data_IF_340030341916
#
_entry.id   IF_340030341916
#
_cell.length_a   1.000
_cell.length_b   1.000
_cell.length_c   1.000
_cell.angle_alpha   90.00
_cell.angle_beta   90.00
_cell.angle_gamma   90.00
#
_symmetry.space_group_name_H-M   'P 1'
#
loop_
_entity.id
_entity.type
_entity.pdbx_description
1 polymer ?
#
# COMPACT_ATOMS: atom_id res chain seq x y z
N UNK A 1 0.86 -25.06 27.37
CA UNK A 1 0.51 -24.96 28.68
C UNK A 1 0.25 -22.94 28.23
N UNK A 2 -0.94 -22.76 28.05
CA UNK A 2 -1.32 -21.09 27.63
C UNK A 2 -1.51 -20.60 29.41
N UNK A 3 -0.10 -19.63 29.29
CA UNK A 3 -0.05 -19.04 30.39
C UNK A 3 -1.57 -17.80 30.71
N UNK A 4 -2.74 -17.88 31.68
CA UNK A 4 -3.42 -16.55 31.46
C UNK A 4 -2.83 -15.55 31.59
N UNK A 5 -3.26 -14.50 30.39
CA UNK A 5 -2.84 -13.23 30.28
C UNK A 5 -2.83 -12.23 31.65
N UNK A 6 -1.29 -11.45 31.95
CA UNK A 6 -1.67 -10.87 33.19
C UNK A 6 -2.10 -9.94 33.40
N UNK A 7 -3.27 -9.52 35.00
CA UNK A 7 -4.10 -8.80 34.66
C UNK A 7 -3.60 -7.12 34.01
N UNK A 8 -4.31 -6.16 33.50
CA UNK A 8 -4.28 -5.30 32.91
C UNK A 8 -4.21 -3.98 34.30
N UNK A 9 -3.30 -2.65 34.30
CA UNK A 9 -3.07 -2.12 35.34
C UNK A 9 -1.53 -1.92 35.63
N UNK A 10 -1.09 -0.94 36.06
CA UNK A 10 0.00 0.01 36.09
C UNK A 10 1.06 -0.05 34.90
N UNK A 11 1.89 -0.41 34.55
CA UNK A 11 2.31 -0.29 33.42
C UNK A 11 2.20 -1.26 32.08
N UNK A 12 1.34 -1.93 32.20
CA UNK A 12 0.41 -2.60 31.28
C UNK A 12 -0.84 -1.97 30.52
N UNK A 13 -0.87 -1.41 29.89
CA UNK A 13 -2.01 -0.79 29.13
C UNK A 13 -2.83 -1.32 28.27
N UNK A 14 -2.35 -2.04 27.50
CA UNK A 14 -3.14 -3.00 26.45
C UNK A 14 -3.13 -4.52 25.99
N UNK A 15 -3.96 -4.92 25.91
CA UNK A 15 -4.11 -6.63 25.60
C UNK A 15 -3.23 -6.66 24.35
N UNK A 16 -2.16 -6.45 23.43
CA UNK A 16 -2.14 -6.96 22.42
C UNK A 16 -0.62 -8.16 22.68
N UNK A 17 -0.83 -9.15 22.09
CA UNK A 17 -0.02 -10.04 22.19
C UNK A 17 1.40 -9.76 22.85
N UNK A 18 2.37 -10.49 23.28
CA UNK A 18 3.70 -10.12 23.53
C UNK A 18 4.20 -10.17 22.10
N UNK A 19 4.43 -11.01 21.08
CA UNK A 19 4.45 -11.53 19.96
C UNK A 19 3.11 -11.83 18.67
N UNK A 20 3.21 -11.41 17.66
CA UNK A 20 2.47 -12.09 16.57
C UNK A 20 1.99 -10.78 15.97
N UNK A 21 0.57 -11.40 15.23
CA UNK A 21 0.47 -10.38 14.00
C UNK A 21 -1.20 -10.13 14.03
N UNK A 22 -1.17 -8.74 14.35
CA UNK A 22 -3.45 -8.56 14.36
C UNK A 22 -3.70 -7.38 12.87
N UNK A 23 -4.64 -7.82 12.36
CA UNK A 23 -5.54 -6.89 11.49
C UNK A 23 -5.83 -5.64 11.95
N UNK A 24 -5.86 -4.56 11.07
CA UNK A 24 -6.33 -3.36 11.88
C UNK A 24 -7.52 -2.88 13.01
N UNK A 25 -8.96 -4.07 12.29
CA UNK A 25 -9.95 -4.09 13.50
C UNK A 25 -9.79 -4.40 14.70
N UNK A 26 -8.76 -5.74 14.84
CA UNK A 26 -8.33 -6.46 16.03
C UNK A 26 -7.75 -5.52 16.39
N UNK A 27 -6.59 -5.38 15.82
CA UNK A 27 -5.63 -4.17 16.96
C UNK A 27 -6.45 -2.72 17.61
N UNK A 28 -7.10 -2.53 16.52
CA UNK A 28 -8.24 -1.21 17.23
C UNK A 28 -8.51 -1.54 18.42
N UNK A 29 -9.56 -2.92 18.66
CA UNK A 29 -10.13 -3.35 19.68
C UNK A 29 -8.93 -3.38 20.44
N UNK A 30 -8.13 -4.39 20.38
CA UNK A 30 -7.55 -4.48 21.00
C UNK A 30 -5.98 -3.45 22.21
N UNK A 31 -6.56 -2.22 21.18
CA UNK A 31 -6.10 -1.26 22.02
C UNK A 31 -7.27 -0.24 23.16
N UNK A 32 -8.69 -0.82 22.98
CA UNK A 32 -9.65 -0.20 23.66
C UNK A 32 -9.45 0.26 25.39
N UNK A 33 -8.95 -0.50 26.34
CA UNK A 33 -8.36 -0.27 27.52
C UNK A 33 -7.50 0.85 27.61
N UNK A 34 -7.32 1.26 26.74
CA UNK A 34 -6.44 2.77 26.54
C UNK A 34 -7.94 3.79 26.74
N UNK A 35 -8.60 3.69 25.81
CA UNK A 35 -10.04 4.39 25.97
C UNK A 35 -10.60 4.50 27.36
N UNK A 36 -10.95 3.38 27.64
CA UNK A 36 -11.78 3.13 28.80
C UNK A 36 -10.66 3.65 30.06
N UNK A 37 -9.46 3.42 30.04
CA UNK A 37 -8.88 4.48 30.43
C UNK A 37 -9.03 5.61 30.64
N UNK A 38 -8.72 6.28 29.64
CA UNK A 38 -9.19 7.79 29.42
C UNK A 38 -10.46 8.42 30.01
N UNK A 39 -11.55 7.29 29.77
CA UNK A 39 -12.91 7.57 29.85
C UNK A 39 -13.02 7.68 31.75
N UNK A 40 -11.61 6.33 32.38
CA UNK A 40 -11.98 6.33 33.84
C UNK A 40 -11.44 7.54 34.80
N UNK A 41 -9.78 7.83 33.94
CA UNK A 41 -9.17 8.74 34.79
C UNK A 41 -9.71 10.46 34.27
N UNK A 42 -10.37 10.53 33.55
CA UNK A 42 -11.06 12.08 33.12
C UNK A 42 -12.97 12.23 33.52
N UNK A 43 -13.02 11.26 34.22
CA UNK A 43 -14.66 11.02 34.62
C UNK A 43 -15.18 11.21 33.51
N UNK A 44 -14.98 11.34 32.19
CA UNK A 44 -15.93 11.28 31.23
C UNK A 44 -17.26 10.32 31.21
N UNK A 45 -18.37 11.55 30.59
CA UNK A 45 -19.16 10.88 30.18
C UNK A 45 -19.74 11.00 28.85
N UNK A 46 -21.20 10.84 28.40
CA UNK A 46 -22.01 10.55 27.13
C UNK A 46 -21.57 11.94 26.47
N UNK A 47 -21.88 13.07 27.41
CA UNK A 47 -21.31 14.73 26.70
C UNK A 47 -20.49 14.93 26.38
N UNK A 48 -19.15 14.15 26.89
CA UNK A 48 -17.65 14.88 25.84
C UNK A 48 -17.55 14.20 25.03
N UNK A 49 -18.31 12.95 24.08
CA UNK A 49 -17.96 12.33 23.09
C UNK A 49 -18.30 12.94 21.88
N UNK A 50 -18.82 14.03 21.68
CA UNK A 50 -18.26 15.09 20.27
C UNK A 50 -17.32 15.57 20.25
N UNK A 51 -16.43 16.14 21.82
CA UNK A 51 -15.22 16.69 21.40
C UNK A 51 -14.26 15.96 21.15
N UNK A 52 -14.34 14.67 21.81
CA UNK A 52 -13.19 13.10 21.14
C UNK A 52 -13.62 13.26 20.10
N UNK A 53 -14.66 12.90 19.60
CA UNK A 53 -14.85 12.48 17.82
C UNK A 53 -14.52 13.41 17.16
N UNK A 54 -14.40 14.70 17.43
CA UNK A 54 -13.92 15.81 16.72
C UNK A 54 -12.68 15.82 16.68
N UNK A 55 -12.10 15.44 17.74
CA UNK A 55 -10.22 15.36 17.86
C UNK A 55 -9.90 13.86 17.07
N UNK A 56 -10.29 13.20 17.08
CA UNK A 56 -9.77 11.72 16.70
C UNK A 56 -10.05 11.70 15.23
N UNK A 57 -11.11 12.58 14.30
CA UNK A 57 -11.49 12.92 13.20
C UNK A 57 -10.59 13.76 12.59
N UNK A 58 -10.01 14.91 13.19
CA UNK A 58 -9.15 15.93 13.30
C UNK A 58 -7.71 15.64 13.16
N UNK A 59 -7.43 14.64 13.74
CA UNK A 59 -5.73 13.83 14.08
C UNK A 59 -5.73 12.92 12.69
N UNK A 60 -6.86 12.16 12.59
CA UNK A 60 -6.59 11.24 11.35
C UNK A 60 -7.02 12.03 9.87
N UNK A 61 -7.82 13.12 9.65
CA UNK A 61 -7.58 13.44 8.34
C UNK A 61 -6.61 13.89 7.47
N UNK A 62 -6.21 14.99 6.63
CA UNK A 62 -4.90 15.22 6.16
C UNK A 62 -5.71 16.77 5.86
N UNK A 63 -4.28 17.64 6.07
CA UNK A 63 -4.39 18.70 5.94
C UNK A 63 -5.11 19.98 6.18
N UNK A 64 -5.32 19.54 8.21
CA UNK A 64 -5.48 20.13 8.82
C UNK A 64 -4.45 20.95 9.68
N UNK A 65 -4.71 21.99 10.62
CA UNK A 65 -3.69 21.55 11.63
C UNK A 65 -3.52 20.83 12.56
N UNK A 66 -4.52 20.16 13.16
CA UNK A 66 -4.39 19.22 13.90
C UNK A 66 -3.99 17.68 13.52
N UNK A 67 -3.60 17.45 11.77
CA UNK A 67 -3.53 16.36 11.56
C UNK A 67 -2.51 15.77 11.68
N UNK A 68 -2.11 14.68 12.19
CA UNK A 68 -0.58 13.67 12.13
C UNK A 68 0.09 13.69 10.68
N UNK A 69 -0.51 13.71 9.86
CA UNK A 69 0.17 13.17 8.51
C UNK A 69 -0.29 15.15 7.66
N UNK A 70 0.76 15.64 7.62
CA UNK A 70 0.53 16.92 6.92
C UNK A 70 0.72 16.68 5.11
N UNK A 71 0.21 15.50 4.77
CA UNK A 71 -0.20 15.11 3.64
C UNK A 71 -1.19 16.20 2.76
N UNK A 72 -1.20 17.08 1.83
CA UNK A 72 -2.14 17.96 1.02
C UNK A 72 -1.29 17.92 -0.52
N UNK A 73 -2.32 16.54 -0.73
CA UNK A 73 -1.89 16.78 -2.48
C UNK A 73 -3.01 17.86 -3.19
N UNK A 74 -2.20 17.96 -4.40
CA UNK A 74 -2.65 19.04 -5.48
C UNK A 74 -2.51 18.07 -6.78
N UNK A 75 -3.02 18.94 -7.58
CA UNK A 75 -3.12 18.38 -9.08
C UNK A 75 -2.08 18.05 -9.63
N UNK A 76 -1.14 18.92 -9.00
CA UNK A 76 0.70 18.53 -9.64
C UNK A 76 1.51 17.41 -8.82
N UNK A 77 0.75 17.18 -7.65
CA UNK A 77 1.51 15.77 -6.73
C UNK A 77 1.52 15.12 -7.78
N UNK A 78 2.72 14.39 -6.87
CA UNK A 78 3.43 12.93 -7.69
C UNK A 78 2.12 11.67 -7.44
N UNK A 79 2.08 11.21 -9.02
CA UNK A 79 1.13 10.47 -8.73
C UNK A 79 1.10 9.38 -7.37
N UNK A 80 2.36 8.90 -7.07
CA UNK A 80 2.18 8.11 -5.65
C UNK A 80 1.74 9.15 -4.58
N UNK A 81 1.87 10.31 -4.69
CA UNK A 81 1.36 11.18 -3.43
C UNK A 81 -0.13 11.08 -3.47
N UNK A 82 -0.68 11.08 -4.42
CA UNK A 82 -1.98 11.40 -4.47
C UNK A 82 -2.43 10.14 -4.58
N UNK A 83 -1.95 8.97 -4.56
CA UNK A 83 -2.61 7.50 -4.59
C UNK A 83 -2.56 7.05 -3.26
N UNK A 84 -1.69 7.36 -2.30
CA UNK A 84 -1.24 7.34 -0.79
C UNK A 84 -2.06 7.79 -0.19
N UNK A 85 -2.77 9.38 -0.17
CA UNK A 85 -3.48 10.52 0.38
C UNK A 85 -4.94 10.10 -0.11
N UNK A 86 -5.34 9.32 -1.42
CA UNK A 86 -6.65 8.83 -1.19
C UNK A 86 -6.74 7.30 -0.41
N UNK A 87 -5.36 6.94 0.19
CA UNK A 87 -5.54 6.06 0.75
C UNK A 87 -5.54 5.89 1.85
N UNK A 88 -4.51 7.10 2.63
CA UNK A 88 -4.70 7.46 4.10
C UNK A 88 -5.91 8.43 4.52
N UNK A 89 -6.66 8.93 3.13
CA UNK A 89 -8.07 9.52 3.74
C UNK A 89 -9.22 8.60 4.02
N UNK A 90 -9.35 7.18 3.09
CA UNK A 90 -9.89 5.87 3.55
C UNK A 90 -9.91 5.07 5.28
N UNK A 91 -8.39 5.42 5.46
CA UNK A 91 -7.69 4.42 6.45
C UNK A 91 -8.31 5.19 7.36
N UNK A 92 -8.11 6.21 7.53
CA UNK A 92 -7.95 7.59 8.57
C UNK A 92 -9.31 7.72 9.23
N UNK A 93 -10.86 7.66 8.05
CA UNK A 93 -12.05 7.87 8.21
C UNK A 93 -12.43 6.51 8.47
N UNK A 94 -11.93 5.53 8.31
CA UNK A 94 -12.17 4.03 8.72
C UNK A 94 -12.11 3.83 10.15
N UNK A 95 -10.77 4.17 11.05
CA UNK A 95 -10.21 3.97 12.45
C UNK A 95 -10.85 5.37 12.58
N UNK A 96 -10.71 6.24 12.68
CA UNK A 96 -11.82 7.19 13.44
C UNK A 96 -13.36 6.63 13.20
N UNK A 97 -14.15 6.22 12.36
CA UNK A 97 -15.57 5.61 12.56
C UNK A 97 -15.60 4.44 13.45
N UNK A 98 -14.34 3.52 13.89
CA UNK A 98 -14.64 2.95 14.99
C UNK A 98 -14.24 3.25 16.02
N UNK A 99 -13.00 3.73 16.41
CA UNK A 99 -12.87 4.78 17.16
C UNK A 99 -14.00 5.53 17.83
N UNK A 100 -15.27 5.89 17.48
CA UNK A 100 -16.31 7.14 17.50
C UNK A 100 -17.24 6.09 18.01
N UNK A 101 -17.42 4.22 17.73
CA UNK A 101 -18.24 3.70 18.12
C UNK A 101 -17.68 3.01 18.95
N UNK A 102 -16.22 2.56 19.52
CA UNK A 102 -15.83 2.30 20.79
C UNK A 102 -16.02 3.24 21.87
N UNK A 103 -15.68 4.38 21.54
CA UNK A 103 -15.58 5.38 22.76
C UNK A 103 -17.63 5.33 23.11
N UNK A 104 -18.29 5.65 22.25
CA UNK A 104 -20.18 5.48 22.27
C UNK A 104 -20.12 3.96 23.32
N UNK A 105 -19.46 3.19 23.10
CA UNK A 105 -19.95 2.08 23.39
C UNK A 105 -19.38 1.26 24.82
N UNK A 106 -18.04 2.09 25.12
CA UNK A 106 -17.31 2.45 26.54
C UNK A 106 -17.97 3.24 27.33
N UNK A 107 -18.42 4.50 26.92
CA UNK A 107 -18.83 5.29 27.40
C UNK A 107 -20.24 5.27 28.24
N UNK A 108 -21.00 3.58 28.22
CA UNK A 108 -22.38 3.32 28.63
C UNK A 108 -21.92 1.81 29.25
N UNK A 109 -20.90 1.07 28.71
CA UNK A 109 -20.66 -0.25 28.88
C UNK A 109 -18.90 -0.44 29.61
N UNK A 110 -18.59 -0.21 30.16
CA UNK A 110 -17.34 0.17 30.78
C UNK A 110 -16.39 -1.31 30.42
N UNK A 111 -15.69 -1.59 30.30
CA UNK A 111 -14.53 -2.61 30.25
C UNK A 111 -13.82 -2.71 31.97
N UNK A 112 -13.94 -3.67 31.94
CA UNK A 112 -13.32 -3.69 33.41
C UNK A 112 -11.93 -3.63 33.19
N UNK A 113 -10.88 -2.73 34.32
CA UNK A 113 -9.30 -2.77 34.31
C UNK A 113 -9.12 -3.28 35.47
N UNK A 114 -8.41 -4.11 35.45
CA UNK A 114 -8.74 -5.89 36.57
C UNK A 114 -7.39 -5.54 37.52
N UNK A 115 -6.29 -4.82 37.49
CA UNK A 115 -5.37 -4.16 38.51
C UNK A 115 -4.90 -3.04 38.59
N UNK A 116 -6.59 -2.08 38.46
CA UNK A 116 -6.51 -0.85 38.95
C UNK A 116 -6.17 0.34 37.79
N UNK A 117 -5.55 1.75 37.66
CA UNK A 117 -5.86 2.36 36.81
C UNK A 117 -4.52 2.24 36.31
N UNK A 118 -5.01 2.44 34.48
CA UNK A 118 -3.02 2.66 33.72
C UNK A 118 -2.49 3.68 34.15
N UNK A 119 -1.31 3.50 34.17
CA UNK A 119 -0.03 4.54 33.86
C UNK A 119 0.68 4.32 32.77
N UNK A 120 0.82 5.07 31.79
CA UNK A 120 1.68 5.08 30.75
C UNK A 120 2.67 6.30 30.38
N UNK A 121 3.83 5.95 30.44
CA UNK A 121 4.64 7.44 30.31
C UNK A 121 5.06 7.08 28.69
N UNK A 122 3.58 7.69 28.09
CA UNK A 122 3.73 8.11 26.69
C UNK A 122 4.35 9.33 26.61
N UNK A 123 5.10 9.73 25.47
CA UNK A 123 6.30 10.58 24.89
C UNK A 123 4.81 11.38 24.35
N UNK A 124 5.01 12.83 24.49
CA UNK A 124 4.14 13.31 23.42
C UNK A 124 4.79 13.54 22.24
N UNK A 125 4.26 12.71 21.64
CA UNK A 125 4.35 13.24 20.12
C UNK A 125 3.83 14.10 19.27
N UNK A 126 4.04 15.28 19.95
CA UNK A 126 3.46 16.29 19.32
C UNK A 126 1.99 16.87 18.31
N UNK A 127 1.06 15.86 18.52
CA UNK A 127 -0.15 15.80 18.18
C UNK A 127 -0.98 16.69 18.91
N UNK A 128 -1.50 17.56 17.84
CA UNK A 128 -1.98 18.60 17.95
C UNK A 128 -3.30 18.47 18.74
N UNK A 129 -4.19 19.03 19.80
CA UNK A 129 -5.69 18.81 20.00
C UNK A 129 -6.15 20.15 19.84
N UNK A 130 -7.27 20.20 19.20
CA UNK A 130 -8.36 21.16 19.44
C UNK A 130 -8.26 21.75 20.71
N UNK A 131 -8.92 23.27 20.40
CA UNK A 131 -9.13 24.22 22.17
C UNK A 131 -9.95 22.88 22.71
N UNK A 132 -10.87 22.64 21.99
CA UNK A 132 -12.12 22.09 23.04
C UNK A 132 -11.69 20.68 24.05
N UNK A 133 -10.61 19.89 22.97
CA UNK A 133 -10.15 18.24 23.24
C UNK A 133 -8.61 18.88 24.93
N UNK A 134 -8.17 20.00 24.45
CA UNK A 134 -7.10 20.49 25.30
C UNK A 134 -7.74 20.93 26.84
N UNK A 135 -8.88 21.56 26.54
CA UNK A 135 -9.37 21.69 27.68
C UNK A 135 -10.33 21.00 28.46
N UNK A 136 -11.16 20.11 27.73
CA UNK A 136 -11.54 18.67 28.04
C UNK A 136 -10.21 17.73 28.96
N UNK A 137 -9.58 17.73 28.20
CA UNK A 137 -8.17 16.37 28.56
C UNK A 137 -6.83 17.05 29.62
N UNK A 138 -6.71 18.22 29.72
CA UNK A 138 -5.54 18.83 30.46
C UNK A 138 -6.31 19.43 31.86
N UNK A 139 -7.62 20.59 31.36
CA UNK A 139 -8.26 21.25 32.40
C UNK A 139 -8.97 20.83 33.67
N UNK A 140 -10.19 20.87 32.72
CA UNK A 140 -11.85 20.58 33.45
C UNK A 140 -11.55 19.47 34.43
N UNK A 141 -11.74 17.89 33.17
CA UNK A 141 -11.69 16.99 34.71
C UNK A 141 -10.80 15.96 34.15
N UNK A 142 -9.58 16.54 33.05
CA UNK A 142 -8.73 15.25 32.86
C UNK A 142 -7.81 15.79 33.72
N UNK A 143 -6.10 15.59 33.69
CA UNK A 143 -5.26 15.38 34.14
C UNK A 143 -4.11 14.89 33.62
N UNK A 144 -2.82 14.98 33.90
CA UNK A 144 -1.07 14.46 33.24
C UNK A 144 -1.83 12.94 33.12
N UNK A 145 -2.01 12.33 33.67
CA UNK A 145 -3.02 10.79 33.51
C UNK A 145 -3.53 10.39 32.74
N UNK A 146 -4.83 11.18 32.44
CA UNK A 146 -5.60 10.90 31.28
C UNK A 146 -5.23 11.57 29.42
N UNK A 147 -4.63 12.43 29.77
CA UNK A 147 -3.68 13.02 28.32
C UNK A 147 -2.71 12.09 28.19
N UNK A 148 -1.60 11.33 29.07
CA UNK A 148 -0.68 10.40 28.49
C UNK A 148 -1.46 8.99 28.01
N UNK A 149 -2.40 8.78 28.37
CA UNK A 149 -3.32 7.98 27.84
C UNK A 149 -3.94 8.10 27.05
N UNK A 150 -4.87 9.04 26.67
CA UNK A 150 -5.33 9.62 25.60
C UNK A 150 -3.67 9.45 24.30
N UNK A 151 -2.61 9.99 24.79
CA UNK A 151 -1.78 10.37 23.84
C UNK A 151 -1.15 8.99 23.56
N UNK A 152 -1.42 8.28 23.99
CA UNK A 152 -0.45 6.62 23.72
C UNK A 152 -1.89 6.21 22.86
N UNK A 153 -3.24 6.34 23.07
CA UNK A 153 -4.10 5.25 22.04
C UNK A 153 -3.83 6.14 20.91
N UNK A 154 -4.15 7.34 20.83
CA UNK A 154 -4.35 8.42 19.46
C UNK A 154 -2.60 8.21 18.67
N UNK A 155 -1.66 7.86 19.33
CA UNK A 155 -0.36 7.50 18.52
C UNK A 155 -0.07 6.40 17.87
N UNK A 156 -0.85 5.28 18.73
CA UNK A 156 -1.11 4.06 18.25
C UNK A 156 -2.09 3.96 17.06
N UNK A 157 -3.49 4.48 17.22
CA UNK A 157 -4.09 4.87 15.79
C UNK A 157 -3.50 5.45 14.63
N UNK A 158 -2.80 6.46 14.69
CA UNK A 158 -1.73 7.04 13.70
C UNK A 158 -0.31 6.34 13.32
N UNK A 159 0.06 5.60 14.21
CA UNK A 159 0.91 4.33 13.25
C UNK A 159 0.58 3.52 12.78
N UNK A 160 -1.03 3.25 13.31
CA UNK A 160 -1.66 2.30 12.43
C UNK A 160 -2.06 2.35 11.12
N UNK A 161 -2.48 3.39 10.75
CA UNK A 161 -3.03 4.53 9.79
C UNK A 161 -1.83 4.62 8.78
N UNK A 162 -0.96 4.90 9.43
CA UNK A 162 0.44 5.04 8.82
C UNK A 162 1.06 3.88 8.30
N UNK A 163 0.99 2.93 9.11
CA UNK A 163 1.58 1.24 8.57
C UNK A 163 0.92 0.56 7.87
N UNK A 164 -0.59 1.12 7.83
CA UNK A 164 -1.13 0.47 6.24
C UNK A 164 -1.43 1.32 5.24
N UNK A 165 -0.46 2.24 5.05
CA UNK A 165 -1.06 2.90 3.56
C UNK A 165 -0.09 2.41 2.48
N UNK A 166 0.30 1.12 2.47
CA UNK A 166 1.08 1.13 1.32
C UNK A 166 -0.30 -0.01 0.96
N UNK A 167 -1.42 -0.73 1.34
CA UNK A 167 -1.86 -1.88 1.30
C UNK A 167 -3.48 -1.63 0.76
N UNK A 168 -3.91 -1.85 -0.37
CA UNK A 168 -5.37 -1.86 -1.03
C UNK A 168 -6.28 -2.93 0.21
N UNK A 169 -6.03 -3.89 0.09
CA UNK A 169 -7.05 -4.75 1.44
C UNK A 169 -5.93 -4.35 2.80
N UNK A 170 -6.07 -3.41 3.58
CA UNK A 170 -5.11 -2.80 4.44
C UNK A 170 -5.84 -3.51 5.23
N UNK A 171 -7.16 -3.70 5.84
CA UNK A 171 -7.86 -4.61 6.61
C UNK A 171 -7.74 -6.12 7.10
N UNK A 172 -6.95 -6.77 6.16
CA UNK A 172 -6.74 -8.14 6.19
C UNK A 172 -5.26 -8.34 6.45
N UNK A 173 -4.78 -7.30 6.47
CA UNK A 173 -3.04 -7.05 6.43
C UNK A 173 -2.62 -7.42 7.93
N UNK A 174 -1.97 -8.19 8.14
CA UNK A 174 -0.98 -9.23 9.22
C UNK A 174 -0.07 -8.18 10.38
N UNK A 175 -0.07 -7.38 10.62
CA UNK A 175 0.52 -6.01 10.85
C UNK A 175 1.44 -7.01 11.99
N UNK A 176 2.53 -6.66 12.22
CA UNK A 176 3.41 -7.64 13.05
C UNK A 176 3.15 -6.14 14.32
N UNK A 177 3.14 -7.08 15.39
CA UNK A 177 2.71 -6.71 17.02
C UNK A 177 4.26 -6.97 17.87
N UNK A 178 4.76 -5.45 18.38
CA UNK A 178 5.53 -5.62 19.47
C UNK A 178 4.74 -5.39 21.11
N UNK A 179 5.64 -5.69 21.84
CA UNK A 179 5.15 -5.62 23.35
C UNK A 179 4.76 -4.09 23.54
N UNK A 180 4.75 -2.88 23.08
CA UNK A 180 4.54 -1.92 22.93
C UNK A 180 3.77 -1.40 21.66
N UNK A 181 2.99 -2.23 21.40
CA UNK A 181 2.12 -2.08 19.82
C UNK A 181 2.96 -1.75 18.87
N UNK A 182 2.59 -1.05 17.73
CA UNK A 182 3.71 -0.68 17.03
C UNK A 182 4.78 0.56 16.91
N UNK A 183 4.89 1.06 18.08
CA UNK A 183 6.10 1.73 18.54
C UNK A 183 7.77 1.32 17.63
N UNK A 184 7.52 0.01 17.30
CA UNK A 184 8.58 -0.47 16.46
C UNK A 184 8.41 0.28 15.26
N UNK A 185 7.68 0.79 14.95
CA UNK A 185 7.65 1.04 13.43
C UNK A 185 8.17 2.60 13.36
N UNK A 186 7.94 3.36 14.53
CA UNK A 186 8.78 4.56 14.15
C UNK A 186 9.35 5.12 13.49
N UNK A 187 10.82 4.59 13.84
CA UNK A 187 11.83 4.87 12.60
C UNK A 187 11.63 4.19 10.86
N UNK A 188 10.92 3.41 10.48
CA UNK A 188 10.53 2.99 9.34
C UNK A 188 9.22 4.27 8.97
N UNK A 189 8.61 4.49 9.63
CA UNK A 189 7.51 5.65 9.32
C UNK A 189 7.81 6.73 9.10
N UNK A 190 8.90 7.23 10.02
CA UNK A 190 9.88 8.72 9.67
C UNK A 190 10.58 8.93 8.09
N UNK A 191 11.24 7.65 7.62
CA UNK A 191 11.79 7.62 6.78
C UNK A 191 10.81 7.54 5.83
N UNK A 192 9.61 6.74 5.72
CA UNK A 192 8.87 6.59 4.73
C UNK A 192 7.93 7.95 4.65
N UNK A 193 7.82 8.53 5.57
CA UNK A 193 7.33 9.93 5.81
C UNK A 193 8.20 10.89 5.20
N UNK A 194 9.26 10.84 5.57
CA UNK A 194 10.06 11.83 5.03
C UNK A 194 10.23 11.85 3.19
N UNK A 195 10.62 10.59 3.18
CA UNK A 195 9.99 10.29 1.72
C UNK A 195 9.12 10.87 0.96
N UNK A 196 7.96 10.71 0.91
CA UNK A 196 6.26 10.97 0.89
C UNK A 196 6.27 12.48 0.84
N UNK A 197 6.79 13.52 1.80
CA UNK A 197 6.26 14.22 2.41
C UNK A 197 7.17 15.66 1.39
N UNK A 198 8.34 15.22 1.41
CA UNK A 198 9.89 15.97 1.24
C UNK A 198 10.64 15.97 -0.25
N UNK A 199 10.26 14.20 -0.75
CA UNK A 199 10.69 14.14 -1.91
C UNK A 199 9.77 13.42 -2.61
N UNK A 200 10.69 12.73 -4.07
CA UNK A 200 9.43 12.09 -4.36
C UNK A 200 9.76 10.08 -3.82
N UNK A 201 8.65 9.73 -3.24
CA UNK A 201 8.69 8.70 -2.65
C UNK A 201 8.93 7.99 -4.04
N UNK A 202 9.70 6.29 -3.97
CA UNK A 202 10.02 5.70 -5.01
C UNK A 202 9.37 4.55 -4.79
N UNK A 203 9.04 3.64 -5.32
CA UNK A 203 8.18 2.51 -5.40
C UNK A 203 8.67 1.28 -4.04
N UNK A 204 10.35 1.29 -4.49
CA UNK A 204 10.98 0.42 -3.13
C UNK A 204 10.65 1.25 -2.08
N UNK A 205 10.80 2.54 -1.92
CA UNK A 205 10.06 3.11 -0.41
C UNK A 205 8.81 3.01 0.25
N UNK A 206 8.03 2.75 -0.52
CA UNK A 206 6.51 1.80 -0.27
C UNK A 206 6.72 0.49 0.15
N UNK A 207 7.80 -0.56 -0.72
CA UNK A 207 8.03 -1.84 -0.40
C UNK A 207 8.77 -2.02 1.02
N UNK A 208 9.77 -1.25 0.81
CA UNK A 208 10.41 -1.38 2.30
C UNK A 208 9.90 -0.58 3.71
N UNK A 209 8.74 0.07 3.58
CA UNK A 209 8.02 0.60 4.58
C UNK A 209 7.05 -0.63 5.07
N UNK A 210 6.50 -1.29 3.92
CA UNK A 210 5.90 -2.36 3.83
C UNK A 210 6.07 -3.56 4.79
N UNK A 211 7.74 -3.60 4.21
CA UNK A 211 8.17 -4.75 4.79
C UNK A 211 8.47 -4.44 6.54
N UNK A 212 8.92 -3.35 6.56
CA UNK A 212 9.27 -3.39 8.48
C UNK A 212 7.91 -3.78 9.00
N UNK A 213 6.97 -2.55 8.65
CA UNK A 213 5.61 -3.22 8.83
C UNK A 213 5.06 -4.56 9.39
N UNK A 214 5.60 -5.66 8.17
CA UNK A 214 5.21 -6.51 8.66
C UNK A 214 6.39 -7.80 8.88
N UNK A 215 7.36 -7.30 9.32
CA UNK A 215 8.68 -8.64 9.48
C UNK A 215 8.97 -8.08 10.31
N UNK A 216 9.36 -5.99 10.90
CA UNK A 216 10.21 -5.54 11.90
C UNK A 216 11.68 -5.29 10.94
N UNK A 217 11.92 -5.98 9.55
CA UNK A 217 13.37 -6.08 9.00
C UNK A 217 13.26 -5.18 7.75
N UNK A 218 14.19 -4.95 7.73
CA UNK A 218 14.82 -4.61 6.27
C UNK A 218 14.81 -5.30 4.97
N UNK A 219 14.90 -4.50 3.89
CA UNK A 219 15.34 -6.15 3.10
C UNK A 219 16.01 -4.76 1.60
N UNK A 220 16.90 -5.74 0.27
CA UNK A 220 16.90 -5.13 -0.57
C UNK A 220 15.96 -4.25 -1.14
N UNK A 221 16.12 -3.31 -2.06
CA UNK A 221 15.37 -2.41 -3.33
C UNK A 221 14.46 -3.49 -3.93
N UNK A 222 13.18 -4.01 -3.74
CA UNK A 222 12.07 -4.54 -4.62
C UNK A 222 11.09 -4.40 -4.67
N UNK A 223 10.34 -5.39 -5.61
CA UNK A 223 9.08 -4.57 -5.68
C UNK A 223 8.12 -5.15 -5.01
N UNK A 224 8.50 -6.36 -4.42
CA UNK A 224 7.58 -6.87 -3.62
C UNK A 224 8.59 -7.79 -2.46
N UNK A 225 7.54 -8.41 -1.35
CA UNK A 225 8.07 -9.52 -0.73
C UNK A 225 7.50 -10.43 -0.31
N UNK A 226 7.97 -12.14 0.06
CA UNK A 226 6.81 -13.35 0.62
C UNK A 226 7.44 -12.67 2.09
N UNK A 227 6.77 -13.18 2.82
CA UNK A 227 6.63 -13.32 4.83
C UNK A 227 5.51 -14.19 5.22
N UNK A 228 6.44 -14.69 6.20
CA UNK A 228 4.97 -15.75 6.82
C UNK A 228 3.61 -15.86 6.57
N UNK A 229 3.47 -16.90 5.69
CA UNK A 229 1.50 -17.39 5.27
C UNK A 229 1.18 -16.00 4.05
N UNK A 230 2.21 -15.70 3.51
CA UNK A 230 1.57 -14.38 2.40
C UNK A 230 2.80 -14.06 1.52
N UNK A 231 2.19 -13.05 0.53
CA UNK A 231 3.08 -12.40 -0.36
C UNK A 231 2.44 -10.87 -0.57
N UNK A 232 3.18 -10.11 -0.90
CA UNK A 232 2.95 -8.66 -0.85
C UNK A 232 3.66 -8.68 -2.09
N UNK A 233 2.80 -8.45 -3.18
CA UNK A 233 2.81 -7.75 -4.19
C UNK A 233 2.09 -6.76 -4.87
N UNK A 234 2.34 -6.05 -5.84
CA UNK A 234 1.56 -4.78 -6.74
C UNK A 234 0.28 -5.32 -6.56
N UNK A 235 -1.11 -4.38 -6.34
CA UNK A 235 -2.24 -4.76 -6.31
C UNK A 235 -2.74 -4.97 -7.95
N UNK A 236 -1.84 -4.27 -8.57
CA UNK A 236 -2.01 -4.40 -10.48
C UNK A 236 -2.45 -5.46 -10.86
N UNK A 237 -2.02 -6.94 -9.96
CA UNK A 237 -2.67 -8.25 -10.16
C UNK A 237 -3.52 -8.90 -9.86
N UNK A 238 -4.01 -8.65 -9.08
CA UNK A 238 -6.18 -8.50 -9.00
C UNK A 238 -7.17 -7.74 -9.29
N UNK A 239 -6.22 -6.48 -10.91
CA UNK A 239 -7.45 -5.78 -11.56
C UNK A 239 -7.01 -5.99 -12.54
N UNK A 240 -7.61 -4.83 -13.36
CA UNK A 240 -7.76 -4.78 -14.87
C UNK A 240 -6.67 -3.34 -14.98
N UNK A 241 -4.85 -3.48 -15.46
CA UNK A 241 -4.19 -2.89 -15.53
C UNK A 241 -4.51 -1.39 -15.84
N UNK A 242 -5.68 -1.28 -16.61
CA UNK A 242 -5.83 0.29 -17.02
C UNK A 242 -6.65 0.84 -15.60
N UNK A 243 -7.08 0.52 -14.58
CA UNK A 243 -7.93 1.26 -13.26
C UNK A 243 -7.19 0.85 -12.31
N UNK A 244 -6.05 0.02 -12.15
CA UNK A 244 -5.78 -0.22 -10.89
C UNK A 244 -4.81 0.35 -10.58
N UNK A 245 -4.42 0.44 -8.93
CA UNK A 245 -3.80 1.47 -8.23
C UNK A 245 -2.47 1.19 -9.13
N UNK A 246 -1.42 1.94 -9.00
CA UNK A 246 -0.24 1.82 -9.27
C UNK A 246 1.03 1.71 -8.28
N UNK A 247 0.76 2.17 -7.04
CA UNK A 247 1.78 1.89 -6.22
C UNK A 247 1.58 1.21 -5.10
N UNK A 248 -0.14 0.91 -4.79
CA UNK A 248 -0.39 0.11 -3.94
C UNK A 248 -0.20 -1.21 -3.84
N UNK A 249 0.33 -2.20 -2.85
CA UNK A 249 0.32 -3.31 -2.59
C UNK A 249 -0.92 -3.95 -2.31
N UNK A 250 -1.08 -5.02 -2.31
CA UNK A 250 -2.25 -6.53 -1.90
C UNK A 250 -1.01 -7.32 -1.01
N UNK A 251 -1.85 -7.81 0.10
CA UNK A 251 -1.15 -9.10 0.72
C UNK A 251 -2.05 -9.62 -0.01
N UNK A 252 -1.64 -11.03 0.19
CA UNK A 252 -1.90 -12.27 -0.28
C UNK A 252 -1.68 -13.11 0.28
N UNK A 253 -2.78 -14.04 1.46
CA UNK A 253 -2.38 -15.10 2.32
C UNK A 253 -1.94 -16.44 0.89
N UNK A 254 -1.07 -17.05 1.65
CA UNK A 254 -0.62 -18.02 1.39
C UNK A 254 0.68 -19.04 2.11
N UNK A 255 -0.59 -19.74 2.63
CA UNK A 255 0.30 -20.68 3.84
C UNK A 255 1.29 -21.41 3.13
N UNK A 256 1.72 -21.67 1.90
CA UNK A 256 2.79 -22.33 1.40
C UNK A 256 4.03 -21.50 1.68
N UNK A 257 3.94 -20.24 1.91
CA UNK A 257 5.01 -18.82 1.84
C UNK A 257 5.93 -19.19 3.44
N UNK A 258 6.91 -19.65 3.79
CA UNK A 258 7.44 -19.59 4.76
C UNK A 258 8.89 -19.07 5.18
N UNK A 259 9.19 -18.79 4.09
CA UNK A 259 10.59 -17.78 4.25
C UNK A 259 10.14 -15.90 3.60
N UNK A 260 10.89 -15.41 4.55
CA UNK A 260 10.45 -13.61 3.76
C UNK A 260 11.70 -13.65 2.41
N UNK A 261 11.26 -13.45 1.16
CA UNK A 261 12.13 -12.79 0.41
C UNK A 261 11.59 -11.57 -0.80
N UNK A 262 12.70 -11.39 -0.90
CA UNK A 262 12.40 -10.17 -1.72
C UNK A 262 12.11 -10.09 -3.24
N UNK A 263 11.15 -9.67 -3.92
CA UNK A 263 10.88 -9.92 -5.44
C UNK A 263 11.83 -9.03 -6.15
N UNK A 264 13.06 -9.27 -6.99
CA UNK A 264 14.05 -8.35 -7.87
C UNK A 264 13.47 -8.72 -9.33
N UNK A 265 13.65 -6.99 -9.65
CA UNK A 265 13.41 -7.97 -11.28
C UNK A 265 14.74 -8.46 -12.10
N UNK A 266 14.61 -9.27 -13.22
CA UNK A 266 15.49 -10.36 -13.84
C UNK A 266 16.76 -9.47 -14.39
N UNK A 267 16.44 -8.09 -15.21
CA UNK A 267 17.07 -7.35 -15.91
C UNK A 267 17.78 -6.28 -14.61
N UNK A 268 18.94 -6.07 -14.43
CA UNK A 268 19.41 -5.53 -13.28
C UNK A 268 18.89 -3.16 -13.88
N UNK A 269 19.49 -3.57 -14.95
CA UNK A 269 19.69 -2.40 -15.41
C UNK A 269 18.21 -2.29 -17.15
N UNK A 270 17.43 -1.50 -16.68
CA UNK A 270 16.60 -1.61 -17.68
C UNK A 270 16.89 -0.71 -18.87
N UNK A 271 17.29 0.58 -18.39
CA UNK A 271 18.09 1.51 -20.18
C UNK A 271 18.81 0.90 -20.81
N UNK A 272 19.01 -0.28 -20.50
CA UNK A 272 19.95 -0.73 -21.32
C UNK A 272 20.02 -1.68 -22.02
N UNK A 273 18.50 -2.19 -21.53
CA UNK A 273 18.15 -3.49 -22.13
C UNK A 273 17.73 -3.65 -23.59
N UNK A 274 18.40 -4.57 -24.21
CA UNK A 274 18.31 -4.76 -25.94
C UNK A 274 17.06 -4.43 -26.20
N UNK A 275 16.54 -4.04 -27.37
CA UNK A 275 15.25 -3.20 -27.70
C UNK A 275 15.22 -4.33 -29.55
N UNK A 276 13.78 -4.60 -29.68
CA UNK A 276 13.56 -4.75 -31.24
C UNK A 276 12.66 -3.56 -31.83
N UNK A 277 12.79 -2.93 -32.59
CA UNK A 277 12.25 -1.80 -33.33
C UNK A 277 10.44 -2.59 -33.42
N UNK A 278 9.69 -1.95 -33.42
CA UNK A 278 8.20 -2.46 -33.67
C UNK A 278 8.38 -2.68 -35.41
N UNK A 279 9.10 -1.72 -36.18
CA UNK A 279 8.86 -2.16 -37.71
C UNK A 279 9.18 -3.52 -38.15
N UNK A 280 9.86 -3.79 -37.30
CA UNK A 280 10.40 -5.49 -37.58
C UNK A 280 9.63 -6.73 -36.73
N UNK A 281 8.50 -6.25 -36.29
CA UNK A 281 7.62 -7.23 -36.05
C UNK A 281 6.61 -7.31 -36.99
N UNK A 282 5.94 -9.06 -37.29
CA UNK A 282 5.07 -9.14 -38.38
C UNK A 282 4.07 -8.16 -38.68
N UNK A 283 3.81 -7.63 -39.81
CA UNK A 283 2.17 -6.95 -40.11
C UNK A 283 1.09 -7.41 -39.47
N UNK A 284 0.36 -7.04 -39.29
CA UNK A 284 -0.79 -7.85 -38.47
C UNK A 284 -2.12 -7.15 -39.19
N UNK A 285 -2.66 -7.98 -39.67
CA UNK A 285 -4.10 -7.76 -40.45
C UNK A 285 -5.22 -7.73 -39.63
N UNK A 286 -5.94 -6.94 -38.85
CA UNK A 286 -7.12 -7.30 -37.89
C UNK A 286 -7.66 -8.54 -38.35
N UNK A 287 -7.48 -9.79 -38.14
CA UNK A 287 -8.57 -11.11 -38.81
C UNK A 287 -8.57 -11.67 -37.09
N UNK A 288 -10.07 -11.77 -36.77
CA UNK A 288 -10.75 -12.74 -35.91
C UNK A 288 -9.75 -12.57 -34.40
N UNK A 289 -11.11 -12.60 -33.33
CA UNK A 289 -10.71 -12.11 -31.84
C UNK A 289 -9.41 -12.76 -31.43
N UNK A 290 -8.87 -12.65 -30.54
CA UNK A 290 -7.60 -13.52 -30.60
C UNK A 290 -7.99 -14.61 -29.40
N UNK A 291 -7.65 -15.74 -29.70
CA UNK A 291 -7.97 -16.94 -29.51
C UNK A 291 -7.46 -16.89 -27.75
N UNK A 292 -8.06 -17.08 -26.38
CA UNK A 292 -7.76 -17.09 -25.21
C UNK A 292 -6.41 -17.19 -24.87
N UNK A 293 -5.82 -16.21 -24.86
CA UNK A 293 -4.16 -15.77 -23.97
C UNK A 293 -4.62 -15.94 -22.84
N UNK A 294 -3.48 -16.82 -21.82
CA UNK A 294 -4.14 -17.01 -20.48
C UNK A 294 -2.58 -16.75 -19.85
N UNK A 295 -2.80 -15.55 -19.16
CA UNK A 295 -1.56 -15.19 -17.84
C UNK A 295 -1.11 -15.59 -16.76
N UNK A 296 -0.62 -16.79 -16.16
CA UNK A 296 0.41 -16.72 -15.02
C UNK A 296 0.94 -16.67 -14.51
N UNK A 297 1.40 -15.79 -13.34
CA UNK A 297 2.51 -15.69 -12.54
C UNK A 297 3.23 -16.60 -11.75
N UNK A 298 4.29 -16.96 -12.11
CA UNK A 298 5.59 -18.06 -12.12
C UNK A 298 6.52 -17.47 -11.02
N UNK A 299 6.62 -17.64 -9.72
CA UNK A 299 8.12 -17.46 -8.47
C UNK A 299 9.27 -18.33 -9.14
N UNK A 300 10.32 -17.54 -9.15
CA UNK A 300 11.31 -18.98 -9.37
C UNK A 300 11.99 -18.89 -7.82
N UNK A 301 13.19 -19.61 -7.89
CA UNK A 301 14.04 -20.39 -6.49
C UNK A 301 13.90 -18.80 -6.03
N UNK A 302 14.09 -19.31 -4.48
CA UNK A 302 14.53 -18.15 -3.07
C UNK A 302 16.45 -18.59 -3.27
N UNK A 303 17.16 -17.74 -3.85
CA UNK A 303 18.81 -17.89 -3.36
C UNK A 303 18.81 -15.83 -2.39
N UNK A 304 19.48 -16.10 -1.20
CA UNK A 304 19.89 -15.32 -0.47
C UNK A 304 18.72 -14.70 0.10
N UNK A 305 17.60 -14.77 0.08
CA UNK A 305 16.80 -14.17 0.60
C UNK A 305 15.91 -13.25 -0.82
N UNK A 306 16.56 -13.33 -1.74
CA UNK A 306 16.04 -13.14 -3.09
C UNK A 306 15.38 -13.99 -3.74
N UNK A 307 14.01 -13.92 -5.12
CA UNK A 307 13.61 -14.30 -5.85
C UNK A 307 13.41 -13.38 -7.26
N UNK A 308 13.28 -13.73 -8.02
CA UNK A 308 12.60 -13.17 -9.26
C UNK A 308 11.06 -13.63 -9.59
N UNK A 309 10.44 -13.33 -10.38
CA UNK A 309 8.65 -13.86 -11.21
C UNK A 309 9.08 -13.38 -12.49
N UNK A 310 7.78 -14.39 -12.92
CA UNK A 310 7.58 -14.67 -14.38
C UNK A 310 6.15 -14.36 -14.77
N UNK A 311 5.64 -13.78 -15.68
CA UNK A 311 3.65 -13.93 -16.39
C UNK A 311 4.61 -14.87 -17.76
N UNK A 312 3.97 -15.88 -17.36
CA UNK A 312 3.67 -16.89 -18.63
C UNK A 312 2.55 -16.93 -19.37
N UNK A 313 2.69 -16.67 -20.79
CA UNK A 313 1.27 -16.56 -21.07
C UNK A 313 1.34 -17.67 -22.46
N UNK A 314 0.01 -18.27 -22.15
CA UNK A 314 0.32 -19.75 -23.08
C UNK A 314 -0.95 -18.97 -24.28
N UNK A 315 -0.48 -19.79 -25.78
CA UNK A 315 -1.23 -19.64 -26.46
C UNK A 315 -0.67 -20.77 -27.50
N UNK A 316 -2.34 -21.61 -28.19
CA UNK A 316 -1.51 -22.50 -29.05
C UNK A 316 -0.54 -23.96 -28.79
N UNK A 317 -0.64 -23.93 -27.29
CA UNK A 317 0.50 -24.67 -26.56
C UNK A 317 2.30 -24.58 -26.81
N UNK A 318 2.25 -23.07 -27.29
CA UNK A 318 3.54 -22.27 -26.75
C UNK A 318 3.28 -21.15 -25.58
N UNK A 319 4.05 -21.30 -24.78
CA UNK A 319 4.15 -20.22 -23.83
C UNK A 319 5.78 -19.13 -24.37
N UNK A 320 5.03 -18.34 -23.93
CA UNK A 320 6.08 -16.31 -23.87
C UNK A 320 6.10 -15.92 -22.61
N UNK A 321 7.21 -15.36 -21.93
CA UNK A 321 7.37 -15.20 -20.53
C UNK A 321 7.74 -13.64 -20.93
N UNK A 322 7.09 -12.93 -19.41
CA UNK A 322 7.46 -11.85 -19.60
C UNK A 322 8.24 -11.57 -18.07
N UNK A 323 9.28 -10.92 -17.84
CA UNK A 323 9.74 -10.37 -16.43
C UNK A 323 8.48 -9.49 -15.77
N UNK A 324 8.39 -9.90 -14.17
CA UNK A 324 7.41 -9.76 -13.28
C UNK A 324 7.34 -8.21 -13.42
N UNK A 325 8.91 -7.84 -12.75
CA UNK A 325 9.56 -6.47 -12.10
C UNK A 325 9.29 -5.75 -13.46
N UNK A 326 9.56 -5.52 -14.51
CA UNK A 326 9.29 -5.28 -15.73
C UNK A 326 7.74 -5.08 -15.96
N UNK A 327 7.21 -5.70 -15.97
CA UNK A 327 5.50 -5.61 -16.76
C UNK A 327 4.88 -4.45 -15.35
N UNK A 328 5.67 -4.86 -13.84
CA UNK A 328 5.14 -4.00 -13.39
C UNK A 328 5.55 -2.56 -13.25
N UNK A 329 6.69 -2.45 -13.86
CA UNK A 329 7.34 -0.98 -14.25
C UNK A 329 6.74 -0.51 -15.40
N UNK A 330 6.87 -1.05 -16.44
CA UNK A 330 5.91 -1.03 -17.65
C UNK A 330 4.44 -0.20 -17.53
N UNK A 331 3.48 -1.02 -16.26
CA UNK A 331 2.33 -0.52 -15.58
C UNK A 331 2.42 0.68 -14.56
N UNK A 332 3.55 1.15 -14.10
CA UNK A 332 3.79 2.49 -13.27
C UNK A 332 3.49 3.26 -14.26
N UNK A 333 4.57 3.77 -15.10
CA UNK A 333 5.01 4.51 -16.38
C UNK A 333 3.96 4.40 -17.05
N UNK A 334 2.75 3.59 -17.84
CA UNK A 334 2.44 3.73 -18.72
C UNK A 334 1.51 5.24 -18.46
N UNK A 335 0.69 5.72 -19.26
CA UNK A 335 -0.06 7.02 -19.66
C UNK A 335 -1.41 6.50 -19.43
N UNK A 336 -2.32 6.88 -19.00
CA UNK A 336 -3.86 6.55 -18.61
C UNK A 336 -4.80 7.62 -20.03
N UNK A 337 -3.97 8.58 -20.26
CA UNK A 337 -4.75 9.47 -21.45
C UNK A 337 -3.77 9.47 -22.76
N UNK A 338 -4.41 10.20 -23.38
CA UNK A 338 -3.42 9.98 -25.09
C UNK A 338 -3.08 11.27 -25.16
N UNK A 339 -1.65 11.78 -25.64
CA UNK A 339 -1.23 12.69 -26.22
C UNK A 339 -2.10 13.14 -27.15
N UNK A 340 -2.71 14.07 -28.07
CA UNK A 340 -3.14 14.89 -28.77
C UNK A 340 -2.50 14.05 -30.42
N UNK A 341 -3.50 14.46 -31.22
CA UNK A 341 -3.57 13.23 -32.11
C UNK A 341 -1.93 13.73 -32.96
N UNK A 342 -1.65 12.53 -32.94
CA UNK A 342 -0.01 12.36 -33.74
C UNK A 342 -0.90 12.07 -35.22
N UNK A 343 -0.19 13.43 -36.50
CA UNK A 343 -0.99 13.11 -37.91
C UNK A 343 -0.58 11.56 -38.62
N UNK A 344 0.04 10.55 -38.16
CA UNK A 344 -0.11 9.46 -38.70
C UNK A 344 -0.46 8.25 -37.77
N UNK A 345 -1.48 7.83 -38.28
CA UNK A 345 -2.20 6.64 -37.48
C UNK A 345 -1.33 5.66 -37.17
N UNK A 346 -1.63 4.92 -35.65
CA UNK A 346 -0.58 3.81 -35.20
C UNK A 346 -0.73 2.67 -35.98
N UNK A 347 0.22 1.57 -36.42
CA UNK A 347 0.26 0.27 -37.04
C UNK A 347 -0.22 -0.35 -35.82
N UNK A 348 -1.21 -1.58 -36.13
CA UNK A 348 -1.85 -2.54 -35.70
C UNK A 348 -0.63 -3.72 -35.89
N UNK A 349 -0.56 -4.17 -34.27
CA UNK A 349 0.50 -5.04 -33.77
C UNK A 349 -0.52 -6.22 -32.93
N UNK A 350 -0.37 -7.64 -33.24
CA UNK A 350 -0.98 -8.43 -32.50
C UNK A 350 -0.16 -9.03 -30.95
N UNK A 351 -1.06 -8.89 -30.48
CA UNK A 351 -0.70 -9.37 -28.83
C UNK A 351 0.52 -10.53 -28.86
N UNK A 352 0.51 -11.86 -29.50
CA UNK A 352 1.14 -12.82 -29.52
C UNK A 352 2.74 -12.40 -29.60
N UNK A 353 2.63 -12.02 -31.24
CA UNK A 353 4.33 -11.61 -31.74
C UNK A 353 4.87 -10.11 -30.61
N UNK A 354 4.03 -9.53 -29.71
CA UNK A 354 4.69 -8.49 -29.13
C UNK A 354 5.20 -9.24 -28.32
N UNK A 355 4.33 -10.11 -27.46
CA UNK A 355 4.89 -11.29 -26.39
C UNK A 355 6.01 -12.49 -26.72
N UNK A 356 6.17 -12.46 -27.82
CA UNK A 356 7.41 -13.31 -28.22
C UNK A 356 9.08 -12.94 -29.36
N UNK A 357 8.19 -11.37 -29.55
CA UNK A 357 9.34 -10.68 -29.64
C UNK A 357 10.81 -10.80 -29.02
N UNK A 358 11.81 -11.29 -28.94
CA UNK A 358 13.73 -11.17 -28.68
C UNK A 358 13.81 -10.53 -27.62
N UNK A 359 13.59 -9.35 -27.87
CA UNK A 359 13.63 -8.31 -27.09
C UNK A 359 12.48 -7.17 -26.54
N UNK A 360 13.18 -5.99 -25.69
CA UNK A 360 11.63 -5.06 -25.50
C UNK A 360 11.47 -4.31 -27.14
N UNK A 361 10.38 -4.62 -26.85
CA UNK A 361 9.45 -3.78 -28.55
C UNK A 361 9.57 -2.12 -27.86
N UNK A 362 10.24 -1.48 -28.90
CA UNK A 362 10.54 -0.26 -28.64
C UNK A 362 9.31 0.02 -30.27
N UNK A 363 8.81 1.58 -29.62
CA UNK A 363 8.09 2.08 -31.28
C UNK A 363 8.94 3.23 -32.07
N UNK A 364 8.59 2.28 -33.37
CA UNK A 364 9.00 3.07 -34.23
C UNK A 364 8.57 4.60 -34.83
N UNK A 365 8.70 5.28 -35.48
CA UNK A 365 8.19 6.44 -36.10
C UNK A 365 7.11 6.64 -35.93
N UNK A 366 6.16 6.14 -36.89
CA UNK A 366 4.64 5.15 -37.26
C UNK A 366 3.82 5.00 -35.36
N UNK A 367 4.63 4.74 -34.22
CA UNK A 367 4.16 3.80 -33.40
C UNK A 367 3.32 2.59 -33.43
N UNK A 368 2.36 2.12 -32.70
CA UNK A 368 2.03 0.96 -32.84
C UNK A 368 0.80 0.75 -31.40
N UNK A 369 -0.38 -0.10 -32.30
CA UNK A 369 -1.51 -0.48 -31.09
C UNK A 369 -2.07 -1.66 -31.30
N UNK A 370 -1.63 -2.26 -30.33
CA UNK A 370 -2.54 -3.77 -29.36
C UNK A 370 -3.85 -3.71 -29.02
N UNK A 371 -4.68 -4.80 -29.65
CA UNK A 371 -6.02 -4.49 -29.25
C UNK A 371 -5.79 -5.22 -27.93
N UNK A 372 -6.65 -5.54 -27.11
CA UNK A 372 -6.23 -6.54 -25.80
C UNK A 372 -7.76 -6.31 -25.38
N UNK A 373 -8.64 -6.07 -26.05
CA UNK A 373 -10.17 -6.73 -25.97
C UNK A 373 -10.28 -8.30 -25.45
N UNK A 374 -10.91 -8.60 -24.50
CA UNK A 374 -11.06 -9.49 -23.70
C UNK A 374 -9.84 -10.81 -23.17
N UNK A 375 -8.91 -9.77 -23.39
CA UNK A 375 -7.44 -10.29 -22.38
C UNK A 375 -7.59 -10.13 -21.19
N UNK A 376 -6.78 -11.24 -20.46
CA UNK A 376 -6.78 -11.00 -19.55
C UNK A 376 -5.53 -10.10 -18.62
N UNK A 377 -5.91 -9.27 -17.52
CA UNK A 377 -4.90 -8.20 -16.70
C UNK A 377 -3.35 -9.20 -17.06
N UNK A 378 -2.90 -10.10 -16.40
CA UNK A 378 -1.71 -10.79 -16.70
C UNK A 378 -0.99 -10.79 -18.21
N UNK A 379 -2.03 -10.92 -18.96
CA UNK A 379 -1.98 -11.04 -20.41
C UNK A 379 -1.30 -9.60 -20.59
N UNK A 380 -2.24 -8.25 -20.44
CA UNK A 380 -2.13 -7.06 -20.53
C UNK A 380 -0.98 -6.52 -19.89
N UNK A 381 -0.41 -7.13 -18.68
CA UNK A 381 0.54 -6.78 -17.80
C UNK A 381 1.95 -7.17 -18.50
N UNK A 382 2.02 -8.42 -19.39
CA UNK A 382 3.02 -9.12 -19.57
C UNK A 382 3.21 -8.38 -21.17
N UNK A 383 2.54 -7.97 -21.72
CA UNK A 383 2.69 -7.03 -23.10
C UNK A 383 3.13 -5.69 -22.75
N UNK A 384 3.15 -4.70 -21.25
CA UNK A 384 3.67 -4.00 -21.08
C UNK A 384 5.00 -4.45 -20.40
N UNK A 385 5.54 -5.07 -19.81
CA UNK A 385 6.56 -6.04 -19.43
C UNK A 385 7.25 -6.60 -20.86
N UNK A 386 7.05 -6.44 -21.72
CA UNK A 386 7.62 -6.24 -23.10
C UNK A 386 7.84 -5.56 -24.16
N UNK A 387 7.11 -4.18 -23.38
CA UNK A 387 7.14 -2.72 -24.20
C UNK A 387 8.13 -1.93 -23.59
N UNK A 388 8.56 -0.47 -24.46
CA UNK A 388 9.38 -0.21 -23.93
C UNK A 388 9.05 1.22 -23.44
N UNK A 389 8.84 1.75 -22.27
CA UNK A 389 7.98 2.58 -21.09
C UNK A 389 8.07 3.93 -21.53
N UNK A 390 9.21 4.45 -22.33
CA UNK A 390 8.62 6.02 -22.99
C UNK A 390 7.85 5.84 -24.19
N UNK A 391 6.49 6.43 -23.90
CA UNK A 391 5.58 6.59 -24.57
C UNK A 391 4.64 5.41 -24.73
N UNK A 392 4.26 4.37 -23.50
CA UNK A 392 3.13 3.76 -23.10
C UNK A 392 1.97 4.02 -23.25
N UNK A 393 0.66 3.88 -23.82
CA UNK A 393 -0.73 4.74 -23.31
C UNK A 393 -1.75 3.26 -22.85
N UNK A 394 -2.33 3.30 -21.91
CA UNK A 394 -2.86 1.91 -21.60
C UNK A 394 -4.48 2.63 -21.49
N UNK A 395 -5.22 2.26 -22.36
CA UNK A 395 -6.71 2.04 -22.88
C UNK A 395 -7.59 0.77 -22.00
N UNK A 396 -8.96 0.43 -21.37
CA UNK A 396 -9.49 -0.71 -21.03
C UNK A 396 -9.24 -1.29 -22.22
N UNK A 397 -9.86 -1.30 -23.31
CA UNK A 397 -9.29 -1.98 -24.83
C UNK A 397 -8.24 -1.87 -25.64
N UNK A 398 -7.17 -1.07 -25.71
CA UNK A 398 -5.94 -1.34 -26.32
C UNK A 398 -4.57 -1.10 -25.49
N UNK A 399 -3.92 -1.17 -26.04
CA UNK A 399 -2.20 -0.46 -25.82
C UNK A 399 -1.50 -0.28 -27.02
N UNK A 400 -1.33 1.48 -26.66
CA UNK A 400 -0.72 2.03 -27.38
C UNK A 400 0.87 2.04 -27.42
N UNK A 401 1.81 1.56 -28.22
CA UNK A 401 2.94 2.50 -27.92
C UNK A 401 3.54 3.43 -28.95
N UNK A 402 3.28 4.47 -28.38
CA UNK A 402 3.78 5.92 -28.98
C UNK A 402 4.94 6.55 -29.77
N UNK A 403 5.38 6.93 -30.88
CA UNK A 403 6.68 7.48 -31.34
C UNK A 403 7.42 8.31 -30.04
N UNK A 404 8.86 7.61 -29.82
CA UNK A 404 9.30 8.81 -29.48
C UNK A 404 9.85 9.81 -29.97
N UNK A 405 9.28 10.46 -29.78
CA UNK A 405 9.40 11.94 -30.62
C UNK A 405 11.30 12.22 -29.62
N UNK A 406 11.86 12.63 -30.60
CA UNK A 406 13.06 13.57 -30.69
C UNK A 406 12.63 14.53 -29.74
N UNK A 407 12.60 14.53 -28.60
CA UNK A 407 13.11 15.78 -27.60
C UNK A 407 14.08 16.50 -28.20
N UNK A 408 13.98 17.91 -28.49
CA UNK A 408 14.90 18.68 -28.70
C UNK A 408 15.02 19.21 -27.71
#
# INVERSE_FOLDING_TARGET
MTLAPAPLGGSRWHTFPEHGTLTARRFATTAEPLLQGVIDAGALGPADLPVLDEQIHATLALGTRETALPLTPGPDSPRATRELAVQARAIGREIAAWSTAALRRLLTDPVPLPAGPLVVRSHCYGHLLTPAAADLLLRHRGGPVTMQLYNEWLHQMVLLRDALLPFTNWQDVPVLIGPTGLRHTEDGRDTFLTELLVRQIRHSGIVAHARRTLTGTAGPAGYGFDHDGGTVLPAVLDSPPATAPRYLLTWRPDPAVRHTATYLPDPADYDAAPRTPLDQLPPHTPATAPRTLTGRVTAGPVHDGVRTARIAVTHDGTTAHADLGQALRGHRFAHRRTPGPTGTAPRPVAAWDLLRAPQLVQAGDTGGTVDTTGLDGLTVLALLGRSYPHAVVLRPDGLTLGATGRSR
#
